data_IF_542701595618
#
_entry.id   IF_542701595618
#
_cell.length_a   1.000
_cell.length_b   1.000
_cell.length_c   1.000
_cell.angle_alpha   90.00
_cell.angle_beta   90.00
_cell.angle_gamma   90.00
#
_symmetry.space_group_name_H-M   'P 1'
#
loop_
_entity.id
_entity.type
_entity.pdbx_description
1 polymer ?
#
# COMPACT_ATOMS: atom_id res chain seq x y z
N UNK A 1 -24.91 -0.53 -0.51
CA UNK A 1 -24.24 -0.52 0.05
C UNK A 1 -23.57 -0.84 0.58
N UNK A 2 -22.89 -0.68 0.76
CA UNK A 2 -22.25 -1.29 0.99
C UNK A 2 -22.01 -1.28 1.84
N UNK A 3 -21.56 -1.18 2.58
CA UNK A 3 -20.66 -1.48 3.15
C UNK A 3 -20.11 -1.97 3.46
N UNK A 4 -19.72 -1.76 3.78
CA UNK A 4 -18.59 -2.24 3.67
C UNK A 4 -17.99 -2.20 5.31
N UNK A 5 -18.00 -3.40 5.20
CA UNK A 5 -17.77 -3.89 6.35
C UNK A 5 -17.03 -3.22 7.01
N UNK A 6 -17.20 -3.32 7.94
CA UNK A 6 -16.88 -2.68 8.66
C UNK A 6 -15.58 -3.46 8.97
N UNK A 7 -14.84 -3.70 8.85
CA UNK A 7 -13.88 -3.91 9.12
C UNK A 7 -13.32 -3.28 10.35
N UNK A 8 -12.77 -4.15 11.30
CA UNK A 8 -12.12 -3.33 12.66
C UNK A 8 -11.00 -2.37 12.09
N UNK A 9 -11.05 -1.13 11.93
CA UNK A 9 -10.29 -0.18 11.26
C UNK A 9 -9.46 0.30 12.19
N UNK A 10 -9.56 0.17 13.21
CA UNK A 10 -8.40 0.44 14.07
C UNK A 10 -7.45 -0.48 14.08
N UNK A 11 -7.64 -1.53 14.48
CA UNK A 11 -6.86 -3.02 14.44
C UNK A 11 -6.47 -2.93 13.15
N UNK A 12 -6.62 -2.75 12.12
CA UNK A 12 -6.48 -3.16 10.53
C UNK A 12 -5.29 -2.07 10.31
N UNK A 13 -5.39 -0.93 11.01
CA UNK A 13 -4.65 0.03 10.52
C UNK A 13 -3.22 0.04 11.48
N UNK A 14 -2.96 -0.50 12.72
CA UNK A 14 -2.02 -1.02 13.21
C UNK A 14 -1.56 -1.97 12.88
N UNK A 15 -1.87 -2.93 12.48
CA UNK A 15 -1.28 -4.19 11.86
C UNK A 15 -0.61 -3.41 10.53
N UNK A 16 -1.33 -2.81 9.83
CA UNK A 16 -0.95 -2.13 8.72
C UNK A 16 0.16 -1.49 8.78
N UNK A 17 0.16 -0.61 9.74
CA UNK A 17 1.44 0.02 10.06
C UNK A 17 2.52 -0.78 10.18
N UNK A 18 2.43 -1.64 10.90
CA UNK A 18 3.41 -2.29 11.26
C UNK A 18 3.80 -3.08 10.47
N UNK A 19 3.37 -3.59 9.60
CA UNK A 19 3.68 -4.25 8.05
C UNK A 19 4.22 -3.34 7.19
N UNK A 20 3.82 -2.11 7.27
CA UNK A 20 4.19 -1.12 6.17
C UNK A 20 5.64 -0.95 6.74
N UNK A 21 6.19 -0.82 8.02
CA UNK A 21 7.16 -0.35 8.52
C UNK A 21 8.23 -1.14 8.13
N UNK A 22 7.85 -2.40 8.01
CA UNK A 22 9.02 -3.84 7.30
C UNK A 22 8.90 -3.69 6.35
N UNK A 23 8.48 -3.03 5.38
CA UNK A 23 8.98 -2.82 4.04
C UNK A 23 10.30 -2.06 3.54
N UNK A 24 10.49 -2.58 2.70
CA UNK A 24 12.03 -1.57 1.89
C UNK A 24 11.53 -0.17 2.00
N UNK A 25 12.07 0.78 2.12
CA UNK A 25 11.90 2.07 1.71
C UNK A 25 11.80 2.28 0.79
N UNK A 26 11.73 1.87 -0.50
CA UNK A 26 10.54 2.42 -1.66
C UNK A 26 9.41 1.86 -1.25
N UNK A 27 9.59 0.66 -1.19
CA UNK A 27 7.91 0.38 -1.19
C UNK A 27 7.10 1.26 0.28
N UNK A 28 7.67 1.27 0.47
CA UNK A 28 7.31 1.97 1.92
C UNK A 28 6.68 3.21 1.24
N UNK A 29 7.31 4.53 0.81
CA UNK A 29 7.09 5.33 0.52
C UNK A 29 5.93 5.14 -0.78
N UNK A 30 6.05 4.40 -1.29
CA UNK A 30 4.80 3.45 -2.89
C UNK A 30 4.07 4.03 -1.97
N UNK A 31 3.90 3.07 -0.87
CA UNK A 31 2.19 3.33 -0.23
C UNK A 31 1.77 3.84 0.36
N UNK A 32 2.83 4.94 0.94
CA UNK A 32 2.29 6.82 1.64
C UNK A 32 1.95 7.09 0.72
N UNK A 33 2.58 7.32 -0.87
CA UNK A 33 2.09 8.11 -1.64
C UNK A 33 0.54 7.56 -2.40
N UNK A 34 0.42 6.59 -2.41
CA UNK A 34 -0.77 5.84 -3.04
C UNK A 34 -1.86 5.72 -2.14
N UNK A 35 -1.99 6.07 -0.69
CA UNK A 35 -2.79 5.72 0.23
C UNK A 35 -3.22 6.54 1.24
N UNK A 36 -1.99 7.71 1.38
CA UNK A 36 -2.09 8.60 2.46
C UNK A 36 -2.29 9.73 2.23
N UNK A 37 -1.48 9.64 0.47
CA UNK A 37 -1.83 11.33 0.03
C UNK A 37 -2.33 11.04 -1.33
N UNK A 38 -2.80 9.56 -1.73
CA UNK A 38 -3.69 9.52 -2.72
C UNK A 38 -2.97 9.66 -4.09
N UNK A 39 -1.84 9.76 -4.38
CA UNK A 39 -1.43 9.87 -5.71
C UNK A 39 -1.91 8.77 -6.87
N UNK A 40 -2.05 9.04 -7.90
CA UNK A 40 -1.87 8.39 -8.99
C UNK A 40 -0.70 7.49 -9.39
N UNK A 41 -0.76 6.45 -9.83
CA UNK A 41 -0.09 5.83 -10.01
C UNK A 41 1.23 6.15 -10.77
N UNK A 42 0.38 7.28 -11.23
CA UNK A 42 1.49 8.20 -12.46
C UNK A 42 2.25 8.77 -11.62
N UNK A 43 1.90 10.08 -11.08
CA UNK A 43 2.69 10.51 -10.33
C UNK A 43 3.31 10.28 -9.53
N UNK A 44 2.77 8.87 -8.92
CA UNK A 44 3.60 8.02 -8.03
C UNK A 44 4.89 7.64 -8.56
N UNK A 45 4.54 7.17 -9.76
CA UNK A 45 5.82 6.93 -10.46
C UNK A 45 7.03 8.18 -10.44
N UNK A 46 6.57 9.16 -10.84
CA UNK A 46 7.24 10.47 -11.49
C UNK A 46 7.93 10.34 -9.85
N UNK A 47 7.75 10.91 -8.70
CA UNK A 47 7.92 11.15 -7.41
C UNK A 47 8.86 10.03 -7.47
N UNK A 48 8.78 8.80 -7.42
CA UNK A 48 10.13 7.57 -7.15
C UNK A 48 10.95 7.66 -8.58
N UNK A 49 11.08 8.15 -9.46
CA UNK A 49 11.75 8.24 -10.46
C UNK A 49 11.60 6.64 -11.01
N UNK A 50 10.48 5.67 -11.55
CA UNK A 50 9.90 4.84 -11.95
C UNK A 50 8.57 5.15 -13.07
N UNK A 51 8.88 3.79 -13.47
CA UNK A 51 7.35 4.21 -14.73
C UNK A 51 5.87 3.60 -13.85
N UNK A 52 4.96 3.82 -14.83
CA UNK A 52 3.47 3.59 -14.00
C UNK A 52 4.00 2.41 -14.00
N UNK A 53 4.34 0.96 -15.26
CA UNK A 53 4.79 -0.24 -15.08
C UNK A 53 4.99 -0.76 -14.08
N UNK A 54 6.68 -0.30 -13.45
CA UNK A 54 7.12 -0.69 -12.13
C UNK A 54 6.36 -0.42 -10.83
N UNK A 55 5.37 0.70 -11.22
CA UNK A 55 4.43 0.50 -9.85
C UNK A 55 3.54 0.27 -9.94
N UNK A 56 2.63 -0.52 -10.78
CA UNK A 56 1.94 -0.93 -10.66
C UNK A 56 2.49 -2.41 -10.49
N UNK A 57 3.32 -2.87 -11.15
CA UNK A 57 3.66 -4.27 -10.46
C UNK A 57 4.09 -4.21 -8.73
N UNK A 58 4.95 -3.39 -8.27
CA UNK A 58 5.63 -3.09 -7.44
C UNK A 58 4.39 -3.12 -6.10
N UNK A 59 3.49 -2.39 -6.18
CA UNK A 59 1.96 -2.11 -5.52
C UNK A 59 1.44 -3.02 -5.73
N UNK A 60 0.85 -4.08 -6.60
CA UNK A 60 0.69 -5.31 -6.69
C UNK A 60 1.14 -6.37 -5.80
N UNK A 61 2.75 -6.27 -5.58
CA UNK A 61 3.63 -7.35 -5.02
C UNK A 61 3.56 -6.97 -3.10
N UNK A 62 3.85 -5.96 -3.24
CA UNK A 62 3.31 -5.57 -1.75
C UNK A 62 2.28 -5.50 -1.06
N UNK A 63 0.76 -5.23 -1.75
CA UNK A 63 -0.85 -5.76 -1.34
C UNK A 63 -0.63 -6.96 -1.62
N UNK A 64 -0.15 -8.00 -2.06
CA UNK A 64 -0.12 -9.27 -1.84
C UNK A 64 0.30 -9.80 -0.52
N UNK A 65 1.37 -9.53 -0.44
CA UNK A 65 2.33 -9.69 0.92
C UNK A 65 1.80 -9.38 2.12
N UNK A 66 0.83 -7.83 1.98
CA UNK A 66 0.09 -8.00 2.95
C UNK A 66 -0.75 -8.02 3.32
N UNK A 67 -1.45 -8.33 2.49
CA UNK A 67 -2.97 -8.84 2.32
C UNK A 67 -2.45 -10.69 2.91
N UNK A 68 -1.42 -11.44 2.61
CA UNK A 68 -1.17 -12.68 3.21
C UNK A 68 -0.97 -12.77 4.76
N UNK A 69 0.34 -11.34 4.99
CA UNK A 69 0.23 -11.57 6.34
C UNK A 69 -1.01 -11.18 7.58
N UNK A 70 -1.65 -10.30 6.35
CA UNK A 70 -3.08 -9.82 7.53
C UNK A 70 -3.99 -11.37 7.32
N UNK A 71 -4.48 -11.95 6.59
CA UNK A 71 -5.15 -12.96 6.74
C UNK A 71 -4.59 -14.27 7.52
N UNK A 72 -3.00 -14.31 7.26
CA UNK A 72 -2.69 -15.37 8.50
C UNK A 72 -2.53 -14.95 9.73
#
# INVERSE_FOLDING_TARGET
>A
MPVEPEQPKALDRMALRQLVSRLEPIDRRLIILRYSEECTQSRTAEILGMTQVQVSRREKKILEGLRKQLLC
#
